data_IF_689372507918
#
_entry.id   IF_689372507918
#
_cell.length_a   1.000
_cell.length_b   1.000
_cell.length_c   1.000
_cell.angle_alpha   90.00
_cell.angle_beta   90.00
_cell.angle_gamma   90.00
#
_symmetry.space_group_name_H-M   'P 1'
#
loop_
_entity.id
_entity.type
_entity.pdbx_description
1 polymer ?
#
# COMPACT_ATOMS: atom_id res chain seq x y z
N UNK A 1 -19.92 17.93 -4.79
CA UNK A 1 -18.90 17.48 -4.13
C UNK A 1 -19.28 15.98 -3.72
N UNK A 2 -18.39 14.98 -4.79
CA UNK A 2 -18.82 13.75 -4.31
C UNK A 2 -18.13 12.95 -2.83
N UNK A 3 -18.98 12.96 -1.92
CA UNK A 3 -19.19 12.58 -0.64
C UNK A 3 -18.57 10.63 -1.04
N UNK A 4 -17.21 10.19 -0.70
CA UNK A 4 -16.49 9.13 -0.59
C UNK A 4 -17.65 8.44 0.49
N UNK A 5 -18.76 7.60 0.30
CA UNK A 5 -19.44 6.76 1.45
C UNK A 5 -18.45 5.47 2.43
N UNK A 6 -17.15 5.54 1.87
CA UNK A 6 -16.01 5.04 3.16
C UNK A 6 -15.69 5.76 3.81
N UNK A 7 -15.56 7.00 3.27
CA UNK A 7 -14.23 8.18 4.03
C UNK A 7 -15.26 8.88 5.23
N UNK A 8 -15.30 8.69 6.21
CA UNK A 8 -16.08 9.73 7.07
C UNK A 8 -15.17 10.42 7.64
N UNK A 9 -14.32 11.05 6.46
CA UNK A 9 -13.77 12.69 6.53
C UNK A 9 -15.15 13.29 6.78
N UNK A 10 -15.34 13.26 8.06
CA UNK A 10 -16.44 15.10 7.85
C UNK A 10 -15.26 15.90 7.77
N UNK A 11 -15.21 17.17 7.21
CA UNK A 11 -14.39 18.14 6.87
C UNK A 11 -13.48 18.71 8.33
N UNK A 12 -12.33 18.79 8.26
CA UNK A 12 -12.31 19.23 9.78
C UNK A 12 -13.17 20.64 10.34
N UNK A 13 -13.93 20.06 11.40
CA UNK A 13 -14.62 20.98 11.88
C UNK A 13 -13.90 22.14 12.19
N UNK A 14 -14.49 23.55 11.92
CA UNK A 14 -14.27 24.48 12.41
C UNK A 14 -13.83 24.75 14.00
N UNK A 15 -12.44 25.04 14.69
CA UNK A 15 -12.95 25.05 16.44
C UNK A 15 -13.75 26.02 16.44
N UNK A 16 -14.37 25.79 17.67
CA UNK A 16 -15.26 26.17 18.21
C UNK A 16 -14.67 26.59 19.36
N UNK A 17 -14.37 27.17 20.30
CA UNK A 17 -13.68 27.11 21.63
C UNK A 17 -14.70 27.13 22.61
N UNK A 18 -14.63 26.40 23.65
CA UNK A 18 -15.53 25.92 24.97
C UNK A 18 -15.78 26.86 25.54
N UNK A 19 -14.43 28.27 25.43
CA UNK A 19 -14.69 29.80 26.40
C UNK A 19 -14.31 30.46 25.15
N UNK A 20 -15.01 31.51 24.61
CA UNK A 20 -14.79 32.91 24.51
C UNK A 20 -14.02 33.89 25.22
N UNK A 21 -12.72 33.80 25.42
CA UNK A 21 -11.98 34.70 25.98
C UNK A 21 -12.21 36.21 26.22
N UNK A 22 -12.72 36.63 24.83
CA UNK A 22 -13.22 38.21 23.91
C UNK A 22 -14.42 38.56 24.56
N UNK A 23 -15.27 37.81 25.11
CA UNK A 23 -16.43 37.86 25.23
C UNK A 23 -16.11 37.94 26.77
N UNK A 24 -15.38 37.25 27.25
CA UNK A 24 -15.16 37.12 28.87
C UNK A 24 -14.40 38.85 29.44
N UNK A 25 -13.15 38.93 28.80
CA UNK A 25 -12.53 39.85 28.88
C UNK A 25 -13.72 41.37 28.78
N UNK A 26 -14.65 41.61 27.99
CA UNK A 26 -15.71 42.54 27.52
C UNK A 26 -17.01 42.78 28.30
N UNK A 27 -17.39 41.39 29.64
CA UNK A 27 -17.75 41.30 30.30
C UNK A 27 -17.34 41.62 31.65
N UNK A 28 -16.57 41.85 31.54
CA UNK A 28 -15.62 41.76 33.23
C UNK A 28 -15.78 40.81 34.39
N UNK A 29 -15.90 39.73 33.68
CA UNK A 29 -15.66 38.69 33.95
C UNK A 29 -14.27 37.82 34.80
N UNK A 30 -14.21 37.51 35.34
CA UNK A 30 -12.03 37.52 35.89
C UNK A 30 -12.54 36.21 36.47
N UNK A 31 -12.96 34.85 36.25
CA UNK A 31 -12.51 33.49 36.84
C UNK A 31 -11.77 33.31 35.85
N UNK A 32 -10.59 33.48 35.41
CA UNK A 32 -9.75 32.64 35.16
C UNK A 32 -9.07 31.53 34.81
N UNK A 33 -9.45 31.54 35.67
CA UNK A 33 -9.38 29.77 36.33
C UNK A 33 -10.34 28.95 35.55
N UNK A 34 -11.06 29.21 35.28
CA UNK A 34 -12.34 28.79 34.40
C UNK A 34 -12.10 28.18 32.92
N UNK A 35 -11.56 29.55 32.47
CA UNK A 35 -11.38 29.89 31.07
C UNK A 35 -10.27 29.07 30.74
N UNK A 36 -8.95 28.87 31.80
CA UNK A 36 -7.52 28.45 31.38
C UNK A 36 -8.01 26.70 31.45
N UNK A 37 -8.93 26.36 32.43
CA UNK A 37 -9.21 24.49 32.34
C UNK A 37 -9.33 24.03 31.10
N UNK A 38 -10.99 24.96 30.86
CA UNK A 38 -11.60 24.88 29.38
C UNK A 38 -10.51 25.00 28.20
N UNK A 39 -9.94 25.53 28.04
CA UNK A 39 -8.54 25.43 26.84
C UNK A 39 -8.24 24.21 26.97
N UNK A 40 -7.47 24.40 28.10
CA UNK A 40 -6.14 23.01 28.54
C UNK A 40 -7.20 21.75 28.22
N UNK A 41 -8.36 21.69 28.61
CA UNK A 41 -9.49 20.31 28.39
C UNK A 41 -9.25 20.26 26.59
N UNK A 42 -9.75 21.38 25.98
CA UNK A 42 -9.71 21.79 24.44
C UNK A 42 -8.60 21.26 23.70
N UNK A 43 -7.20 21.76 23.91
CA UNK A 43 -5.78 21.29 23.62
C UNK A 43 -6.21 19.88 23.81
N UNK A 44 -6.47 19.04 25.31
CA UNK A 44 -5.91 18.05 25.37
C UNK A 44 -6.83 16.98 24.73
N UNK A 45 -7.94 17.21 24.23
CA UNK A 45 -8.95 16.48 23.43
C UNK A 45 -8.18 16.48 22.01
N UNK A 46 -8.02 17.74 21.36
CA UNK A 46 -7.27 17.89 19.37
C UNK A 46 -5.98 17.04 19.75
N UNK A 47 -4.93 17.02 20.64
CA UNK A 47 -4.27 16.06 20.86
C UNK A 47 -4.22 14.76 20.46
N UNK A 48 -5.32 14.23 21.30
CA UNK A 48 -6.10 13.06 21.66
C UNK A 48 -6.66 12.23 19.58
N UNK A 49 -7.18 13.45 19.40
CA UNK A 49 -7.78 13.53 18.23
C UNK A 49 -6.30 12.97 17.17
N UNK A 50 -5.42 13.83 16.71
CA UNK A 50 -4.28 13.73 16.24
C UNK A 50 -3.64 12.49 16.35
N UNK A 51 -3.42 12.35 17.75
CA UNK A 51 -2.73 10.96 18.33
C UNK A 51 -3.52 9.68 17.27
N UNK A 52 -5.30 9.91 16.96
CA UNK A 52 -5.72 8.64 16.93
C UNK A 52 -5.58 8.50 15.51
N UNK A 53 -5.69 10.11 14.75
CA UNK A 53 -5.89 10.11 13.16
C UNK A 53 -4.25 9.74 12.72
N UNK A 54 -2.92 9.70 13.83
CA UNK A 54 -1.82 9.82 13.24
C UNK A 54 -1.77 7.86 13.27
N UNK A 55 -2.58 7.34 14.05
CA UNK A 55 -2.31 6.01 14.40
C UNK A 55 -2.57 5.07 13.15
N UNK A 56 -4.29 5.77 12.82
CA UNK A 56 -5.08 5.70 11.23
C UNK A 56 -3.82 5.40 9.96
N UNK A 57 -3.65 6.69 10.02
CA UNK A 57 -2.78 6.75 9.00
C UNK A 57 -1.34 6.60 8.84
N UNK A 58 -0.77 5.63 9.86
CA UNK A 58 0.72 4.93 9.78
C UNK A 58 0.25 3.65 9.66
N UNK A 59 -1.33 2.98 9.87
CA UNK A 59 -1.94 1.98 10.26
C UNK A 59 -2.17 1.66 8.25
N UNK A 60 -2.77 2.98 7.53
CA UNK A 60 -2.73 3.07 6.21
C UNK A 60 -1.58 3.32 5.40
N UNK A 61 -0.49 3.31 5.55
CA UNK A 61 0.85 3.68 5.02
C UNK A 61 1.65 2.28 5.43
N UNK A 62 1.24 1.63 6.41
CA UNK A 62 1.88 0.16 6.44
C UNK A 62 1.19 -0.73 5.54
N UNK A 63 0.36 -0.67 5.53
CA UNK A 63 -1.22 -1.35 4.38
C UNK A 63 -0.75 -1.41 3.13
N UNK A 64 -0.76 -0.12 2.45
CA UNK A 64 -0.30 0.05 1.10
C UNK A 64 0.06 -0.53 0.66
N UNK A 65 1.97 -0.67 0.70
CA UNK A 65 2.67 -1.40 0.25
C UNK A 65 2.25 -2.72 0.30
N UNK A 66 1.76 -3.75 1.16
CA UNK A 66 1.27 -5.25 1.06
C UNK A 66 0.20 -5.43 -0.30
N UNK A 67 -0.68 -4.13 -0.14
CA UNK A 67 -1.35 -4.29 -1.46
C UNK A 67 -0.97 -4.34 -2.83
N UNK A 68 0.03 -3.48 -2.99
CA UNK A 68 0.90 -3.17 -3.95
C UNK A 68 1.72 -4.43 -3.81
N UNK A 69 2.47 -5.32 -3.34
CA UNK A 69 3.23 -6.51 -3.59
C UNK A 69 2.01 -7.41 -4.40
N UNK A 70 0.87 -7.47 -3.16
CA UNK A 70 -0.08 -8.37 -3.99
C UNK A 70 -0.72 -8.55 -5.22
N UNK A 71 -0.62 -6.92 -5.16
CA UNK A 71 -1.22 -6.64 -6.79
C UNK A 71 -0.20 -6.89 -8.09
N UNK A 72 0.89 -7.04 -7.80
CA UNK A 72 2.63 -7.37 -8.43
C UNK A 72 2.02 -8.87 -8.57
N UNK A 73 2.14 -9.70 -7.51
CA UNK A 73 1.78 -11.12 -7.36
C UNK A 73 0.53 -11.31 -8.66
N UNK A 74 -0.69 -11.09 -8.56
CA UNK A 74 -1.43 -11.14 -9.55
C UNK A 74 -0.98 -10.59 -11.08
N UNK A 75 0.05 -9.80 -11.52
CA UNK A 75 0.25 -9.29 -12.29
C UNK A 75 1.02 -10.24 -12.94
N UNK A 76 1.98 -10.72 -12.27
CA UNK A 76 3.03 -12.05 -12.32
C UNK A 76 1.76 -13.57 -12.77
N UNK A 77 1.07 -13.84 -12.06
CA UNK A 77 0.22 -14.87 -11.70
C UNK A 77 -0.32 -14.84 -13.70
N UNK A 78 -0.86 -13.43 -14.11
CA UNK A 78 -1.77 -13.23 -15.33
C UNK A 78 -0.60 -12.89 -16.19
N UNK A 79 0.65 -13.01 -16.18
CA UNK A 79 1.76 -12.81 -17.23
C UNK A 79 1.42 -14.24 -18.25
N UNK A 80 1.50 -12.74 -19.16
CA UNK A 80 1.31 -13.90 -20.72
C UNK A 80 2.46 -15.25 -20.63
N UNK A 81 3.22 -15.27 -20.57
CA UNK A 81 4.52 -16.20 -20.16
C UNK A 81 3.96 -17.58 -19.40
N UNK A 82 2.94 -17.60 -18.64
CA UNK A 82 2.71 -18.57 -18.07
C UNK A 82 1.26 -19.28 -18.56
N UNK A 83 1.13 -18.17 -19.58
CA UNK A 83 -0.49 -19.14 -20.60
C UNK A 83 0.16 -19.44 -21.85
N UNK A 84 1.14 -19.41 -21.94
CA UNK A 84 1.38 -19.96 -23.26
C UNK A 84 1.41 -21.40 -23.73
N UNK A 85 0.91 -22.02 -24.16
CA UNK A 85 1.12 -23.67 -24.36
C UNK A 85 2.47 -24.66 -24.41
N UNK A 86 2.59 -25.20 -23.94
CA UNK A 86 3.84 -26.18 -23.81
C UNK A 86 4.73 -26.57 -24.88
N UNK A 87 3.86 -26.43 -25.90
CA UNK A 87 4.82 -26.90 -27.82
C UNK A 87 5.44 -25.31 -28.27
N UNK A 88 4.49 -24.26 -27.24
CA UNK A 88 5.03 -22.68 -27.79
C UNK A 88 6.53 -22.05 -26.82
N UNK A 89 6.39 -22.52 -25.73
CA UNK A 89 7.33 -22.46 -24.99
C UNK A 89 8.72 -23.67 -25.26
N UNK A 90 8.15 -25.03 -25.43
CA UNK A 90 10.07 -25.50 -25.90
C UNK A 90 10.02 -25.05 -27.35
N UNK A 91 9.19 -24.76 -28.50
CA UNK A 91 9.79 -23.58 -29.49
C UNK A 91 10.66 -22.17 -29.13
N UNK A 92 10.50 -21.72 -28.38
CA UNK A 92 11.17 -20.32 -27.34
C UNK A 92 12.52 -21.51 -26.81
N UNK A 93 12.38 -22.57 -26.37
CA UNK A 93 13.27 -23.16 -25.90
C UNK A 93 14.55 -23.47 -26.64
N UNK A 94 14.06 -24.40 -27.42
CA UNK A 94 14.89 -24.62 -28.57
C UNK A 94 15.51 -23.80 -29.48
N UNK A 95 14.65 -22.14 -30.02
CA UNK A 95 15.21 -21.16 -30.16
C UNK A 95 16.64 -20.43 -29.81
N UNK A 96 16.47 -20.46 -27.97
CA UNK A 96 17.15 -20.34 -27.21
C UNK A 96 18.64 -20.94 -26.40
N UNK A 97 18.26 -21.98 -26.92
CA UNK A 97 19.69 -23.13 -26.91
C UNK A 97 20.22 -23.63 -28.10
N UNK A 98 19.42 -23.00 -29.08
CA UNK A 98 20.02 -22.69 -30.88
C UNK A 98 21.37 -21.32 -31.06
N UNK A 99 21.23 -20.21 -30.21
CA UNK A 99 21.89 -18.96 -30.21
C UNK A 99 22.71 -19.26 -29.11
N UNK A 100 23.01 -20.05 -28.13
CA UNK A 100 24.12 -20.29 -27.14
C UNK A 100 25.38 -20.79 -27.79
N UNK A 101 26.58 -20.42 -27.74
CA UNK A 101 27.55 -20.89 -28.18
C UNK A 101 28.36 -21.50 -26.90
N UNK A 102 27.79 -21.84 -26.08
CA UNK A 102 28.28 -22.21 -24.52
C UNK A 102 27.20 -23.45 -24.22
N UNK A 103 28.13 -24.93 -24.02
CA UNK A 103 27.38 -25.91 -23.41
C UNK A 103 26.84 -25.85 -22.50
N UNK A 104 27.12 -24.72 -21.55
CA UNK A 104 26.60 -24.65 -19.97
C UNK A 104 25.49 -23.75 -20.10
N UNK A 105 25.18 -22.87 -21.10
CA UNK A 105 23.97 -22.34 -20.87
C UNK A 105 22.51 -22.83 -20.78
N UNK A 106 22.90 -24.00 -21.67
CA UNK A 106 21.68 -25.29 -22.23
C UNK A 106 20.83 -25.68 -20.36
N UNK A 107 19.34 -26.00 -20.87
CA UNK A 107 18.29 -25.18 -19.96
C UNK A 107 17.80 -24.69 -18.93
N UNK A 108 19.19 -24.70 -18.05
CA UNK A 108 18.89 -24.83 -16.53
C UNK A 108 18.59 -22.87 -16.43
N UNK A 109 19.17 -22.26 -17.59
CA UNK A 109 18.60 -20.77 -17.46
C UNK A 109 17.20 -20.64 -17.36
N UNK A 110 16.86 -21.44 -18.26
CA UNK A 110 15.36 -21.52 -18.78
C UNK A 110 14.68 -21.49 -17.05
N UNK A 111 15.06 -22.48 -16.37
CA UNK A 111 14.35 -22.73 -15.45
C UNK A 111 14.44 -21.83 -14.27
N UNK A 112 15.09 -20.80 -14.22
CA UNK A 112 14.94 -19.56 -13.30
C UNK A 112 13.71 -18.55 -13.33
N UNK A 113 13.15 -18.69 -14.95
CA UNK A 113 11.91 -17.75 -15.54
C UNK A 113 11.32 -18.55 -13.83
N UNK A 114 10.28 -19.70 -14.40
CA UNK A 114 9.26 -19.99 -13.35
C UNK A 114 9.30 -21.29 -12.83
N UNK A 115 8.34 -22.30 -12.08
CA UNK A 115 8.36 -23.49 -12.26
C UNK A 115 8.00 -24.24 -13.15
N UNK A 116 6.72 -23.68 -13.99
CA UNK A 116 6.44 -24.20 -15.35
C UNK A 116 7.87 -24.41 -16.29
N UNK A 117 8.44 -23.26 -16.30
CA UNK A 117 9.61 -23.28 -17.43
C UNK A 117 10.31 -24.48 -17.21
N UNK A 118 10.94 -24.39 -15.75
CA UNK A 118 11.75 -25.33 -15.44
C UNK A 118 11.43 -26.85 -15.02
N UNK A 119 10.43 -27.26 -15.38
CA UNK A 119 9.78 -28.64 -15.00
C UNK A 119 9.49 -29.03 -16.55
N UNK A 120 9.27 -28.15 -17.59
CA UNK A 120 9.06 -28.62 -18.71
C UNK A 120 10.59 -28.50 -19.28
N UNK A 121 11.77 -27.89 -19.21
CA UNK A 121 13.18 -28.05 -19.82
C UNK A 121 13.60 -28.92 -18.94
N UNK A 122 13.04 -29.45 -18.13
CA UNK A 122 13.95 -30.68 -17.92
C UNK A 122 13.64 -31.83 -17.73
N UNK A 123 12.35 -31.94 -18.36
CA UNK A 123 11.43 -33.12 -19.15
C UNK A 123 11.49 -33.15 -20.43
N UNK A 124 12.19 -32.44 -21.06
CA UNK A 124 12.87 -32.67 -22.58
C UNK A 124 14.49 -32.84 -22.54
N UNK A 125 14.63 -34.30 -22.83
CA UNK A 125 16.06 -34.42 -23.31
C UNK A 125 16.43 -34.21 -24.50
N UNK A 126 16.21 -33.50 -25.62
CA UNK A 126 16.34 -32.90 -26.92
C UNK A 126 16.86 -31.34 -26.53
N UNK A 127 16.83 -31.09 -25.53
CA UNK A 127 17.34 -29.58 -25.35
C UNK A 127 18.32 -29.46 -24.26
#
# INVERSE_FOLDING_TARGET
MDTCSKCEFNAIFPYIPSVNATELLRSGFSSLDVCRVSIENDISNFEQELQTIDSVLLRLRNRRPQLMKDLDGCKGLLAPIRRLPRETLLHIFFLASSDSTDPFDSPWILGHVCFTWRSISRSCPSL
#
